data_IF_714913533969
#
_entry.id   IF_714913533969
#
_cell.length_a   1.000
_cell.length_b   1.000
_cell.length_c   1.000
_cell.angle_alpha   90.00
_cell.angle_beta   90.00
_cell.angle_gamma   90.00
#
_symmetry.space_group_name_H-M   'P 1'
#
loop_
_entity.id
_entity.type
_entity.pdbx_description
1 polymer ?
#
# COMPACT_ATOMS: atom_id res chain seq x y z
N UNK A 1 25.19 -14.83 3.50
CA UNK A 1 25.55 -15.52 2.12
C UNK A 1 24.18 -15.16 1.43
N UNK A 2 24.13 -14.36 0.69
CA UNK A 2 23.13 -13.70 -0.47
C UNK A 2 23.84 -14.23 -1.45
N UNK A 3 23.40 -15.43 -2.23
CA UNK A 3 23.56 -15.73 -3.89
C UNK A 3 23.07 -14.84 -4.83
N UNK A 4 23.23 -13.69 -5.56
CA UNK A 4 22.46 -12.98 -6.05
C UNK A 4 22.82 -12.86 -7.48
N UNK A 5 23.37 -13.87 -7.74
CA UNK A 5 23.98 -14.43 -9.02
C UNK A 5 22.55 -15.77 -9.29
N UNK A 6 22.21 -16.25 -8.83
CA UNK A 6 21.57 -17.95 -8.93
C UNK A 6 20.33 -17.11 -9.61
N UNK A 7 20.04 -18.20 -10.54
CA UNK A 7 18.48 -18.14 -11.22
C UNK A 7 17.47 -19.20 -10.33
N UNK A 8 16.45 -18.39 -9.66
CA UNK A 8 15.42 -18.43 -9.03
C UNK A 8 14.15 -18.76 -9.71
N UNK A 9 13.44 -19.91 -9.20
CA UNK A 9 11.79 -20.48 -10.01
C UNK A 9 11.34 -18.99 -8.82
N UNK A 10 10.97 -18.49 -7.85
CA UNK A 10 10.27 -17.60 -7.26
C UNK A 10 11.27 -16.18 -6.43
N UNK A 11 10.86 -14.95 -6.69
CA UNK A 11 12.00 -14.32 -5.78
C UNK A 11 10.31 -13.54 -4.89
N UNK A 12 10.48 -13.07 -4.01
CA UNK A 12 9.50 -12.13 -3.08
C UNK A 12 10.70 -11.56 -2.75
N UNK A 13 10.18 -10.27 -3.16
CA UNK A 13 10.79 -8.55 -2.63
C UNK A 13 10.09 -8.02 -2.07
N UNK A 14 11.26 -7.89 -0.50
CA UNK A 14 10.06 -6.86 0.75
C UNK A 14 10.61 -5.44 0.88
N UNK A 15 9.90 -4.69 0.61
CA UNK A 15 10.16 -3.12 1.19
C UNK A 15 10.35 -2.65 -0.48
N UNK A 16 10.16 -1.32 -0.44
CA UNK A 16 9.69 -0.24 -1.14
C UNK A 16 11.49 0.18 -1.94
N UNK A 17 11.36 0.33 -3.27
CA UNK A 17 12.61 1.01 -4.03
C UNK A 17 13.08 2.44 -3.68
N UNK A 18 14.07 2.84 -2.80
CA UNK A 18 14.43 4.15 -2.39
C UNK A 18 15.98 4.57 -2.42
N UNK A 19 16.97 3.66 -3.11
CA UNK A 19 18.22 4.23 -3.36
C UNK A 19 18.35 4.15 -5.40
N UNK A 20 19.07 4.70 -5.46
CA UNK A 20 20.24 3.64 -6.89
C UNK A 20 20.56 2.33 -7.05
N UNK A 21 20.81 1.35 -5.61
CA UNK A 21 21.42 0.43 -5.71
C UNK A 21 20.43 -0.23 -5.73
N UNK A 22 19.12 -0.30 -5.26
CA UNK A 22 18.10 -0.93 -5.14
C UNK A 22 17.55 -1.05 -6.35
N UNK A 23 16.93 0.15 -7.34
CA UNK A 23 16.71 -0.19 -8.92
C UNK A 23 17.67 -1.15 -9.40
N UNK A 24 18.91 -1.06 -9.30
CA UNK A 24 19.31 -2.15 -10.11
C UNK A 24 19.48 -3.96 -9.43
N UNK A 25 19.45 -3.64 -8.72
CA UNK A 25 18.99 -5.11 -7.69
C UNK A 25 17.74 -5.76 -8.25
N UNK A 26 16.34 -4.60 -8.07
CA UNK A 26 15.71 -5.46 -8.35
C UNK A 26 15.26 -5.67 -9.91
N UNK A 27 16.17 -4.75 -10.78
CA UNK A 27 16.10 -5.29 -12.29
C UNK A 27 17.08 -6.42 -12.16
N UNK A 28 17.87 -7.02 -11.43
CA UNK A 28 18.75 -7.88 -11.81
C UNK A 28 17.98 -9.21 -11.05
N UNK A 29 17.39 -9.29 -10.26
CA UNK A 29 16.28 -9.81 -9.94
C UNK A 29 15.30 -10.68 -10.44
N UNK A 30 14.50 -9.61 -11.64
CA UNK A 30 13.67 -9.84 -12.21
C UNK A 30 14.18 -10.37 -13.47
N UNK A 31 15.55 -10.37 -14.04
CA UNK A 31 16.20 -11.27 -14.92
C UNK A 31 16.30 -12.26 -14.62
N UNK A 32 16.67 -12.96 -12.97
CA UNK A 32 16.67 -14.43 -12.61
C UNK A 32 15.60 -15.07 -11.91
N UNK A 33 14.52 -14.51 -12.11
CA UNK A 33 13.59 -15.03 -11.15
C UNK A 33 12.07 -15.08 -12.22
N UNK A 34 11.79 -16.52 -12.06
CA UNK A 34 10.62 -16.89 -13.21
C UNK A 34 9.11 -15.98 -12.69
N UNK A 35 8.67 -15.92 -11.71
CA UNK A 35 8.03 -15.41 -10.66
C UNK A 35 8.72 -14.79 -9.73
N UNK A 36 7.97 -12.98 -9.91
CA UNK A 36 8.54 -11.87 -9.00
C UNK A 36 7.27 -11.58 -8.18
N UNK A 37 7.00 -11.97 -6.56
CA UNK A 37 6.34 -11.42 -5.77
C UNK A 37 6.40 -10.30 -5.13
N UNK A 38 5.98 -8.95 -5.04
CA UNK A 38 5.97 -8.11 -4.34
C UNK A 38 5.20 -8.13 -3.10
N UNK A 39 6.01 -7.96 -1.75
CA UNK A 39 5.24 -8.96 -0.53
C UNK A 39 5.25 -7.16 0.21
N UNK A 40 4.23 -7.31 0.64
CA UNK A 40 3.94 -6.08 1.29
C UNK A 40 3.48 -4.68 1.10
N UNK A 41 2.76 -3.66 1.55
CA UNK A 41 2.81 -2.28 1.09
C UNK A 41 3.85 -1.52 0.73
N UNK A 42 5.07 -1.77 1.45
CA UNK A 42 5.94 -1.21 1.03
C UNK A 42 6.30 -1.58 -0.80
N UNK A 43 6.15 -2.73 -0.88
CA UNK A 43 7.28 -3.21 -2.09
C UNK A 43 5.80 -3.40 -3.44
N UNK A 44 4.30 -2.90 -2.81
CA UNK A 44 3.38 -3.06 -3.90
C UNK A 44 3.07 -1.71 -3.59
N UNK A 45 3.04 -0.91 -2.79
CA UNK A 45 2.61 0.99 -2.81
C UNK A 45 3.49 1.57 -2.66
N UNK A 46 4.66 1.51 -2.30
CA UNK A 46 5.22 2.43 -1.85
C UNK A 46 5.16 2.67 -0.46
N UNK A 47 4.03 2.06 0.35
CA UNK A 47 4.40 2.10 1.83
C UNK A 47 4.61 3.52 2.54
N UNK A 48 4.41 3.56 4.08
CA UNK A 48 4.14 4.66 5.09
C UNK A 48 5.75 5.84 4.63
N UNK A 49 6.75 5.12 3.76
CA UNK A 49 7.45 6.16 3.66
C UNK A 49 7.24 6.85 2.29
N UNK A 50 6.39 6.44 1.40
CA UNK A 50 6.34 7.38 0.68
C UNK A 50 4.88 8.09 0.73
N UNK A 51 5.01 8.32 1.73
CA UNK A 51 3.51 9.18 2.44
C UNK A 51 3.93 10.98 2.32
N UNK A 52 5.16 10.91 2.68
CA UNK A 52 5.99 12.58 2.31
C UNK A 52 6.49 12.44 0.51
N UNK A 53 5.75 12.05 -0.22
CA UNK A 53 6.01 11.89 -1.70
C UNK A 53 6.22 13.03 -2.23
N UNK A 54 5.17 14.04 -1.53
CA UNK A 54 4.78 15.58 -2.10
C UNK A 54 6.08 16.44 -1.44
N UNK A 55 6.80 16.12 -0.49
CA UNK A 55 7.92 16.75 -0.10
C UNK A 55 9.11 16.87 -0.67
N UNK A 56 9.95 17.64 -0.91
CA UNK A 56 11.57 17.56 -1.42
C UNK A 56 12.20 16.79 -0.44
N UNK A 57 13.18 15.56 -1.01
CA UNK A 57 13.72 14.67 -0.81
C UNK A 57 14.86 15.54 0.31
N UNK A 58 15.44 16.74 -0.21
CA UNK A 58 16.42 17.30 0.46
C UNK A 58 16.30 18.30 2.03
N UNK A 59 14.82 18.49 1.57
CA UNK A 59 14.06 19.17 3.26
C UNK A 59 14.07 17.47 4.44
N UNK A 60 13.32 16.36 4.02
CA UNK A 60 13.31 15.12 4.76
C UNK A 60 14.61 14.64 4.81
N UNK A 61 15.68 14.76 3.77
CA UNK A 61 17.11 14.18 4.43
C UNK A 61 17.70 15.54 5.94
N UNK A 62 17.51 16.43 5.29
CA UNK A 62 18.11 17.76 6.47
C UNK A 62 17.71 17.40 7.88
N UNK A 63 16.00 17.09 7.17
CA UNK A 63 15.93 16.66 8.73
C UNK A 63 16.57 15.82 9.90
N UNK A 64 16.47 15.10 9.21
CA UNK A 64 17.22 13.54 9.92
C UNK A 64 18.55 13.51 9.90
N UNK A 65 19.33 14.16 8.94
CA UNK A 65 20.93 13.94 9.03
C UNK A 65 21.61 15.38 9.04
N UNK A 66 20.59 16.64 8.90
CA UNK A 66 21.66 18.18 8.85
C UNK A 66 22.46 17.95 7.62
N UNK A 67 23.13 18.38 7.89
CA UNK A 67 24.41 18.57 6.85
C UNK A 67 25.55 17.13 6.85
N UNK A 68 25.21 16.53 7.98
CA UNK A 68 26.34 15.24 7.39
C UNK A 68 26.35 14.46 6.04
N UNK A 69 27.38 13.71 6.14
CA UNK A 69 27.70 13.06 4.40
C UNK A 69 27.61 11.71 4.81
N UNK A 70 26.64 11.13 4.18
CA UNK A 70 25.94 9.47 4.25
C UNK A 70 26.86 9.10 3.40
N UNK A 71 26.89 7.71 3.32
CA UNK A 71 27.32 6.96 2.38
C UNK A 71 26.74 6.79 1.01
N UNK A 72 25.19 6.67 1.13
CA UNK A 72 24.17 6.48 -0.14
C UNK A 72 23.85 7.69 -0.33
N UNK A 73 23.10 7.34 -1.79
CA UNK A 73 22.14 8.81 -2.28
C UNK A 73 20.80 8.21 -2.28
N UNK A 74 19.96 8.91 -1.33
CA UNK A 74 18.61 8.90 -1.16
C UNK A 74 17.84 9.03 -2.55
N UNK A 75 16.74 8.01 -2.52
CA UNK A 75 15.58 8.96 -3.38
C UNK A 75 13.82 8.48 -2.87
N UNK A 76 13.28 9.59 -3.33
CA UNK A 76 12.20 8.78 -2.75
C UNK A 76 11.73 7.63 -2.67
N UNK A 77 10.95 7.11 -2.05
CA UNK A 77 10.37 5.60 -1.74
C UNK A 77 9.32 5.37 -3.01
N UNK A 78 9.71 3.94 -3.65
CA UNK A 78 8.78 3.82 -4.96
C UNK A 78 8.36 2.55 -4.86
N UNK A 79 7.07 1.86 -5.19
CA UNK A 79 6.29 0.72 -5.94
C UNK A 79 7.84 0.05 -6.30
N UNK A 80 7.74 -1.35 -6.23
CA UNK A 80 8.34 -2.12 -7.07
C UNK A 80 8.06 -2.36 -8.49
N UNK A 81 6.75 -2.28 -8.90
CA UNK A 81 6.11 -2.52 -10.03
C UNK A 81 6.99 -0.96 -11.14
N UNK A 82 7.39 0.27 -10.43
CA UNK A 82 7.46 1.09 -11.26
C UNK A 82 8.74 0.70 -12.09
N UNK A 83 9.67 -0.38 -11.74
CA UNK A 83 11.21 -0.91 -12.01
C UNK A 83 11.40 -1.84 -12.52
N UNK A 84 10.09 -2.49 -12.17
CA UNK A 84 10.01 -4.24 -12.73
C UNK A 84 8.67 -4.55 -12.92
N UNK A 85 8.75 -5.83 -13.73
CA UNK A 85 6.87 -6.45 -13.88
C UNK A 85 7.24 -7.21 -12.74
N UNK A 86 5.66 -6.80 -11.61
CA UNK A 86 5.58 -7.60 -10.97
C UNK A 86 4.55 -9.11 -10.82
N UNK A 87 4.88 -10.24 -11.07
CA UNK A 87 3.88 -10.95 -11.52
C UNK A 87 2.05 -11.02 -10.37
N UNK A 88 3.05 -11.41 -9.32
CA UNK A 88 1.95 -11.37 -8.09
C UNK A 88 1.98 -9.95 -6.43
N UNK A 89 0.95 -9.61 -6.09
CA UNK A 89 1.01 -8.77 -5.30
C UNK A 89 0.43 -9.47 -3.55
N UNK A 90 1.46 -9.48 -2.76
CA UNK A 90 1.15 -9.90 -1.23
C UNK A 90 0.89 -8.83 -0.61
N UNK A 91 -0.59 -8.34 -0.12
CA UNK A 91 -0.98 -6.77 0.50
C UNK A 91 -0.76 -7.16 1.95
N UNK A 92 -0.48 -6.24 2.39
CA UNK A 92 -0.58 -6.06 4.31
C UNK A 92 0.79 -5.32 4.29
N UNK A 93 0.79 -4.92 5.85
CA UNK A 93 2.11 -4.17 6.60
C UNK A 93 1.69 -4.72 7.55
N UNK A 94 2.50 -5.90 7.96
CA UNK A 94 2.84 -6.88 7.31
C UNK A 94 1.96 -7.93 6.41
N UNK A 95 1.80 -8.50 5.50
CA UNK A 95 0.95 -9.45 4.93
C UNK A 95 0.40 -11.17 6.09
N UNK A 96 -1.10 -11.41 5.77
CA UNK A 96 -1.04 -12.07 6.78
C UNK A 96 -0.40 -13.48 6.78
N UNK A 97 -0.14 -14.49 7.69
CA UNK A 97 0.60 -15.42 7.56
C UNK A 97 -0.47 -16.58 6.51
N UNK A 98 -1.28 -16.35 6.99
CA UNK A 98 -2.21 -17.25 5.82
C UNK A 98 -1.86 -16.94 4.02
N UNK A 99 -1.87 -15.24 3.67
CA UNK A 99 -2.36 -14.98 2.17
C UNK A 99 -0.42 -15.65 2.06
N UNK A 100 0.52 -15.41 2.58
CA UNK A 100 1.95 -15.55 2.10
C UNK A 100 2.04 -17.43 2.12
N UNK A 101 1.27 -18.22 2.80
CA UNK A 101 1.52 -19.46 2.94
C UNK A 101 0.30 -20.01 1.39
N UNK A 102 -0.81 -19.61 1.78
CA UNK A 102 -1.70 -19.33 0.01
C UNK A 102 -0.64 -19.18 -1.02
N UNK A 103 -0.46 -18.16 -1.08
CA UNK A 103 0.31 -17.96 -2.60
C UNK A 103 1.51 -18.97 -2.20
N UNK A 104 2.36 -19.32 -1.70
CA UNK A 104 3.44 -19.85 -1.71
C UNK A 104 3.17 -21.44 -1.81
N UNK A 105 1.76 -21.69 -1.07
CA UNK A 105 1.26 -23.03 -1.71
C UNK A 105 1.17 -23.27 -3.49
N UNK A 106 0.23 -22.16 -3.52
CA UNK A 106 -0.26 -22.05 -5.01
C UNK A 106 1.00 -22.29 -6.06
N UNK A 107 2.13 -21.23 -5.90
CA UNK A 107 2.92 -21.57 -6.60
C UNK A 107 3.82 -22.70 -6.61
N UNK A 108 3.94 -23.89 -5.77
CA UNK A 108 4.46 -24.83 -5.73
C UNK A 108 3.92 -25.78 -6.56
N UNK A 109 2.46 -26.33 -6.55
CA UNK A 109 1.84 -26.55 -7.57
C UNK A 109 1.69 -26.12 -8.88
N UNK A 110 2.28 -25.33 -9.38
CA UNK A 110 2.23 -24.87 -10.47
C UNK A 110 0.57 -23.96 -10.67
N UNK A 111 0.02 -23.63 -9.76
CA UNK A 111 -1.28 -22.39 -9.71
C UNK A 111 -1.15 -20.82 -9.50
N UNK A 112 -1.73 -20.37 -9.51
CA UNK A 112 -1.63 -19.09 -9.33
C UNK A 112 -2.43 -18.53 -8.19
N UNK A 113 -2.14 -17.81 -6.95
CA UNK A 113 -3.05 -17.40 -5.67
C UNK A 113 -4.85 -16.78 -6.71
N UNK A 114 -5.62 -16.58 -6.21
CA UNK A 114 -6.84 -15.78 -5.99
C UNK A 114 -6.71 -14.71 -5.54
N UNK A 115 -7.21 -13.85 -6.33
CA UNK A 115 -6.71 -12.21 -5.81
C UNK A 115 -8.07 -12.08 -4.38
N UNK A 116 -7.90 -11.14 -4.16
CA UNK A 116 -8.65 -10.25 -2.97
C UNK A 116 -9.59 -9.15 -3.63
N UNK A 117 -10.77 -9.61 -4.30
CA UNK A 117 -11.44 -8.21 -5.07
C UNK A 117 -12.31 -7.60 -4.36
N UNK A 118 -12.45 -7.79 -2.64
CA UNK A 118 -13.29 -7.00 -2.42
C UNK A 118 -12.65 -6.47 -1.07
N UNK A 119 -13.54 -4.95 -0.30
CA UNK A 119 -13.07 -4.27 1.08
C UNK A 119 -12.52 -5.00 2.19
N UNK A 120 -12.21 -4.30 3.17
CA UNK A 120 -12.09 -4.54 4.24
C UNK A 120 -13.63 -4.93 4.68
N UNK A 121 -14.74 -3.61 4.68
CA UNK A 121 -15.82 -3.99 5.00
C UNK A 121 -16.52 -4.53 4.97
N UNK A 122 -16.59 -5.49 3.91
CA UNK A 122 -17.13 -6.88 3.64
C UNK A 122 -16.99 -7.53 4.95
N UNK A 123 -15.86 -8.22 5.25
CA UNK A 123 -15.14 -8.72 6.22
C UNK A 123 -15.62 -8.21 7.95
N UNK A 124 -15.36 -6.94 7.65
CA UNK A 124 -16.04 -6.47 8.81
C UNK A 124 -17.89 -6.49 9.04
N UNK A 125 -18.16 -6.57 8.81
CA UNK A 125 -20.12 -6.51 8.26
C UNK A 125 -19.95 -7.81 8.68
N UNK A 126 -19.71 -8.72 8.08
CA UNK A 126 -19.46 -10.17 8.38
C UNK A 126 -19.52 -10.47 9.99
N UNK A 127 -18.25 -9.81 10.08
CA UNK A 127 -17.79 -9.92 11.59
C UNK A 127 -18.97 -9.66 12.70
N UNK A 128 -19.69 -8.52 12.26
CA UNK A 128 -21.02 -7.71 13.05
C UNK A 128 -20.19 -6.78 13.66
N UNK A 129 -18.87 -6.56 13.14
CA UNK A 129 -18.82 -4.81 13.98
C UNK A 129 -19.18 -3.81 13.65
N UNK A 130 -19.67 -2.66 15.02
CA UNK A 130 -20.33 -1.54 14.97
C UNK A 130 -19.66 -0.76 13.68
N UNK A 131 -20.23 -0.04 13.37
CA UNK A 131 -19.36 0.86 12.25
C UNK A 131 -18.41 2.32 12.65
N UNK A 132 -17.46 2.29 12.76
CA UNK A 132 -16.58 3.15 13.32
C UNK A 132 -17.07 4.69 12.62
N UNK A 133 -16.49 3.94 11.07
CA UNK A 133 -16.75 5.57 10.34
C UNK A 133 -18.69 6.35 10.55
N UNK A 134 -19.59 5.47 10.99
CA UNK A 134 -20.87 5.99 11.23
C UNK A 134 -20.95 6.49 12.75
N UNK A 135 -20.50 5.77 13.48
CA UNK A 135 -20.94 5.69 15.13
C UNK A 135 -20.00 6.57 15.53
N UNK A 136 -18.96 6.09 15.45
CA UNK A 136 -17.83 7.33 16.15
C UNK A 136 -17.31 8.76 15.09
N UNK A 137 -17.57 8.62 13.65
CA UNK A 137 -17.09 9.76 13.30
C UNK A 137 -15.54 9.62 12.60
N UNK A 138 -14.96 8.72 12.73
CA UNK A 138 -13.45 8.32 12.56
C UNK A 138 -13.48 8.17 10.97
N UNK A 139 -11.82 8.96 10.45
CA UNK A 139 -11.50 8.06 9.18
C UNK A 139 -11.51 6.87 8.61
N UNK A 140 -12.25 6.19 8.73
CA UNK A 140 -11.80 4.48 8.27
C UNK A 140 -11.96 4.11 6.75
N UNK A 141 -10.67 3.69 6.74
CA UNK A 141 -10.32 3.48 5.22
C UNK A 141 -10.34 2.41 5.10
N UNK A 142 -12.00 1.58 5.60
CA UNK A 142 -12.25 0.26 5.28
C UNK A 142 -12.72 0.06 3.76
N UNK A 143 -13.95 0.79 3.55
CA UNK A 143 -14.50 0.68 2.33
C UNK A 143 -13.04 0.73 0.60
N UNK A 144 -12.24 1.38 1.04
CA UNK A 144 -10.93 1.41 -0.08
C UNK A 144 -10.12 0.70 -0.21
N UNK A 145 -10.02 -0.32 0.71
CA UNK A 145 -9.20 -1.00 1.51
C UNK A 145 -9.12 -3.02 0.84
N UNK A 146 -7.94 -3.18 0.60
CA UNK A 146 -8.16 -4.89 0.05
C UNK A 146 -8.31 -5.19 1.47
N UNK A 147 -9.34 -6.74 1.40
CA UNK A 147 -9.57 -7.46 2.59
C UNK A 147 -8.22 -8.49 3.09
N UNK A 148 -8.59 -9.23 3.54
CA UNK A 148 -7.80 -10.27 4.30
C UNK A 148 -7.19 -10.33 6.02
N UNK A 149 -7.35 -9.12 6.20
CA UNK A 149 -6.49 -8.81 7.32
C UNK A 149 -8.17 -9.59 8.60
N UNK A 150 -9.44 -9.83 8.14
CA UNK A 150 -10.14 -10.52 8.77
C UNK A 150 -10.72 -8.72 9.47
N UNK A 151 -10.55 -7.42 9.04
CA UNK A 151 -11.21 -7.09 9.82
C UNK A 151 -10.65 -6.50 11.23
N UNK A 152 -9.10 -6.77 11.17
CA UNK A 152 -7.91 -6.63 12.58
C UNK A 152 -8.85 -5.59 13.28
N UNK A 153 -8.55 -4.36 12.81
CA UNK A 153 -8.30 -3.01 13.39
C UNK A 153 -9.89 -2.39 14.01
N UNK A 154 -10.60 -2.83 12.95
CA UNK A 154 -12.49 -2.90 13.06
C UNK A 154 -12.75 -3.43 14.36
N UNK A 155 -12.48 -5.18 14.44
CA UNK A 155 -12.73 -5.49 15.67
C UNK A 155 -12.45 -5.25 16.83
N UNK A 156 -11.54 -4.37 17.28
CA UNK A 156 -11.15 -3.50 18.33
C UNK A 156 -11.58 -2.20 18.50
N UNK A 157 -12.12 -1.93 17.53
CA UNK A 157 -12.77 -0.41 17.82
C UNK A 157 -11.96 0.76 17.07
N UNK A 158 -10.78 0.48 16.17
CA UNK A 158 -10.52 1.10 15.61
C UNK A 158 -10.53 1.60 14.54
N UNK A 159 -10.54 2.78 14.02
CA UNK A 159 -10.56 2.79 12.35
C UNK A 159 -9.68 2.15 11.42
N UNK A 160 -9.66 1.60 10.05
CA UNK A 160 -8.74 0.91 9.42
C UNK A 160 -8.31 2.07 8.97
N UNK A 161 -6.36 1.93 8.74
CA UNK A 161 -5.66 2.51 8.00
C UNK A 161 -5.55 2.51 6.82
N UNK A 162 -5.95 1.43 6.02
CA UNK A 162 -5.18 1.42 4.94
C UNK A 162 -4.34 0.91 4.60
N UNK A 163 -3.71 -0.02 5.33
CA UNK A 163 -2.73 -0.65 5.49
C UNK A 163 -2.06 -1.72 4.29
N UNK A 164 -3.09 -2.53 4.03
CA UNK A 164 -3.66 -3.47 2.80
C UNK A 164 -3.85 -2.78 1.36
N UNK A 165 -3.42 -1.61 1.16
CA UNK A 165 -3.89 -0.26 0.01
C UNK A 165 -5.10 -0.38 -0.65
N UNK A 166 -5.21 0.33 -1.64
CA UNK A 166 -6.50 0.33 -2.50
C UNK A 166 -6.81 -0.42 -2.99
N UNK A 167 -8.21 -1.22 -3.29
CA UNK A 167 -8.69 -2.26 -3.83
C UNK A 167 -8.58 -1.94 -5.48
N UNK A 168 -8.54 -3.23 -5.47
CA UNK A 168 -8.33 -3.49 -7.89
C UNK A 168 -8.98 -3.06 -8.03
N UNK A 169 -9.18 -3.27 -9.68
CA UNK A 169 -9.74 -2.94 -10.82
C UNK A 169 -10.75 -2.16 -10.56
N UNK A 170 -10.24 -1.16 -10.28
CA UNK A 170 -10.99 0.55 -9.96
C UNK A 170 -11.95 0.67 -9.53
N UNK A 171 -12.63 -0.35 -8.44
CA UNK A 171 -13.12 0.30 -7.22
C UNK A 171 -13.13 0.54 -6.18
N UNK A 172 -11.99 1.27 -6.01
CA UNK A 172 -11.45 2.18 -4.91
C UNK A 172 -12.29 3.33 -5.39
N UNK A 173 -13.64 3.36 -4.63
CA UNK A 173 -14.05 4.82 -4.78
C UNK A 173 -13.15 6.10 -3.57
N UNK A 174 -12.41 6.90 -3.92
CA UNK A 174 -11.71 7.08 -3.30
C UNK A 174 -12.63 8.74 -2.84
N UNK A 175 -13.40 9.44 -3.53
CA UNK A 175 -14.54 10.32 -4.33
C UNK A 175 -15.52 10.22 -3.04
N UNK A 176 -16.33 9.45 -2.99
CA UNK A 176 -17.63 8.61 -2.41
C UNK A 176 -17.13 8.69 -0.83
N UNK A 177 -15.98 8.06 -0.39
CA UNK A 177 -15.44 7.90 0.70
C UNK A 177 -15.24 9.49 1.60
N UNK A 178 -14.06 9.89 0.52
CA UNK A 178 -13.94 11.66 0.77
C UNK A 178 -15.38 12.28 0.90
N UNK A 179 -16.34 12.07 0.31
CA UNK A 179 -17.88 12.75 0.31
C UNK A 179 -18.26 12.54 2.40
N UNK A 180 -18.06 11.37 2.31
CA UNK A 180 -18.71 10.84 3.76
C UNK A 180 -17.87 11.96 5.04
N UNK A 181 -16.27 11.48 4.34
CA UNK A 181 -15.60 12.79 5.55
C UNK A 181 -15.74 14.24 5.49
N UNK A 182 -15.84 14.46 4.53
CA UNK A 182 -16.73 16.06 4.02
C UNK A 182 -17.67 16.10 5.11
N UNK A 183 -18.62 15.54 4.87
CA UNK A 183 -20.07 15.65 5.89
C UNK A 183 -19.75 15.24 7.47
N UNK A 184 -18.46 14.78 8.10
CA UNK A 184 -17.96 14.38 9.26
C UNK A 184 -17.27 15.75 10.12
N UNK A 185 -17.26 16.60 8.58
CA UNK A 185 -16.09 17.84 9.01
C UNK A 185 -14.42 18.04 8.98
N UNK A 186 -14.36 17.01 8.28
CA UNK A 186 -13.23 16.49 7.76
C UNK A 186 -12.23 17.37 6.45
N UNK A 187 -11.26 18.01 7.03
CA UNK A 187 -10.66 18.82 5.67
C UNK A 187 -10.58 18.15 4.41
N UNK A 188 -10.29 18.75 3.43
CA UNK A 188 -9.64 18.21 2.16
C UNK A 188 -7.72 17.83 2.58
N UNK A 189 -7.28 18.15 3.17
CA UNK A 189 -5.84 18.30 3.82
C UNK A 189 -6.04 16.88 4.30
N UNK A 190 -6.90 16.87 5.20
CA UNK A 190 -7.09 15.59 6.29
C UNK A 190 -6.93 14.54 5.86
N UNK A 191 -8.18 14.56 5.22
CA UNK A 191 -8.63 13.16 3.95
C UNK A 191 -7.36 13.10 3.26
N UNK A 192 -6.80 13.82 2.52
CA UNK A 192 -5.85 13.38 1.71
C UNK A 192 -4.90 12.65 2.41
N UNK A 193 -4.27 13.50 3.46
CA UNK A 193 -2.94 12.96 4.44
C UNK A 193 -3.61 11.61 4.73
N UNK A 194 -4.82 11.11 5.26
CA UNK A 194 -5.44 10.20 5.73
C UNK A 194 -5.64 8.98 4.73
N UNK A 195 -5.49 9.49 3.65
CA UNK A 195 -5.86 7.95 2.69
C UNK A 195 -4.43 7.69 1.92
N UNK A 196 -3.51 9.27 2.09
CA UNK A 196 -1.99 8.39 1.16
C UNK A 196 -1.11 7.94 1.96
N UNK A 197 -1.45 7.58 3.20
CA UNK A 197 -0.47 7.04 4.53
C UNK A 197 0.22 5.51 3.87
N UNK A 198 -0.40 4.70 2.99
CA UNK A 198 -0.05 3.71 2.23
C UNK A 198 -1.40 3.66 0.21
N UNK A 199 -1.75 5.20 0.14
CA UNK A 199 -1.91 5.15 -0.87
C UNK A 199 -1.09 6.27 -2.16
N UNK A 200 -0.04 6.82 -1.23
CA UNK A 200 0.56 7.69 -1.86
C UNK A 200 0.78 8.00 -3.70
N UNK A 201 1.11 6.28 -4.30
CA UNK A 201 0.98 6.31 -5.45
C UNK A 201 0.15 5.91 -6.03
N UNK A 202 -1.36 6.04 -5.56
CA UNK A 202 -2.92 5.45 -6.70
C UNK A 202 -2.58 6.96 -7.05
N UNK A 203 -2.63 6.68 -8.55
CA UNK A 203 -3.02 7.98 -10.09
C UNK A 203 -4.21 8.17 -9.62
N UNK A 204 -5.50 7.85 -9.06
CA UNK A 204 -6.76 8.25 -8.90
C UNK A 204 -7.15 8.94 -7.36
N UNK A 205 -6.40 8.88 -6.36
CA UNK A 205 -6.54 9.31 -5.02
C UNK A 205 -6.64 11.00 -5.32
N UNK A 206 -5.83 11.39 -5.76
CA UNK A 206 -5.92 12.89 -4.83
C UNK A 206 -6.70 13.29 -6.20
N UNK A 207 -6.75 12.79 -7.45
CA UNK A 207 -8.50 13.96 -8.78
C UNK A 207 -9.43 13.26 -7.88
N UNK A 208 -9.75 11.99 -7.00
CA UNK A 208 -11.19 12.07 -7.13
C UNK A 208 -11.39 12.76 -5.58
N UNK A 209 -10.48 12.88 -4.91
CA UNK A 209 -10.43 13.75 -3.77
C UNK A 209 -10.79 14.99 -4.02
N UNK A 210 -10.25 15.62 -5.02
CA UNK A 210 -10.01 17.26 -5.23
C UNK A 210 -11.65 17.10 -5.78
N UNK A 211 -12.28 16.85 -7.11
CA UNK A 211 -13.02 16.79 -7.02
C UNK A 211 -14.60 17.11 -6.04
N UNK A 212 -14.32 16.32 -5.02
CA UNK A 212 -15.49 16.72 -3.90
C UNK A 212 -15.30 18.09 -3.60
N UNK A 213 -14.08 18.60 -3.73
CA UNK A 213 -14.21 19.81 -2.99
C UNK A 213 -14.06 21.04 -3.91
N UNK A 214 -13.70 20.93 -5.29
CA UNK A 214 -14.49 21.71 -6.50
C UNK A 214 -15.68 21.71 -6.62
N UNK A 215 -16.67 21.02 -6.21
CA UNK A 215 -18.26 21.19 -6.61
C UNK A 215 -18.82 21.79 -5.83
N UNK A 216 -18.56 22.63 -4.56
CA UNK A 216 -19.16 22.98 -3.72
C UNK A 216 -18.18 24.44 -3.51
N UNK A 217 -17.55 25.19 -4.56
CA UNK A 217 -17.52 26.38 -4.31
C UNK A 217 -18.42 26.88 -5.26
#
# INVERSE_FOLDING_TARGET
DSDEDREVDIAFIEGSVSTQEEVELVKKIREKAKIVVAVGSCAVHGGVQSWGKDKELSELWKTVYGDAHVKFEPKMAEPVEKYIKVDYKLYGCPPEKKDFLYALGTFLVGSWPEDIDYPVCVECRLRGNPCILIEKGEPCLGPVTVAGCDARCPAYGIACIGCRGAIGYDVAWFDSLALEFKKKGLKKEEILERMKIFNAHNPKLEEMVNKIFEEGE
#
